data_IF_118610578902
#
_entry.id   IF_118610578902
#
_cell.length_a   1.000
_cell.length_b   1.000
_cell.length_c   1.000
_cell.angle_alpha   90.00
_cell.angle_beta   90.00
_cell.angle_gamma   90.00
#
_symmetry.space_group_name_H-M   'P 1'
#
loop_
_entity.id
_entity.type
_entity.pdbx_description
1 polymer ?
#
# COMPACT_ATOMS: atom_id res chain seq x y z
N UNK A 1 -21.27 -9.08 14.29
CA UNK A 1 -20.57 -9.53 15.43
C UNK A 1 -19.26 -8.94 15.30
N UNK A 2 -18.07 -8.49 15.71
CA UNK A 2 -16.51 -8.63 15.38
C UNK A 2 -15.76 -10.10 15.94
N UNK A 3 -16.06 -10.69 17.01
CA UNK A 3 -15.75 -11.70 17.99
C UNK A 3 -16.50 -12.69 18.34
N UNK A 4 -16.69 -14.02 17.70
CA UNK A 4 -17.60 -14.79 18.08
C UNK A 4 -17.27 -15.03 19.58
N UNK A 5 -18.45 -15.87 20.50
CA UNK A 5 -18.46 -16.60 21.33
C UNK A 5 -17.23 -17.23 22.07
N UNK A 6 -16.44 -17.85 21.48
CA UNK A 6 -15.29 -18.32 21.52
C UNK A 6 -14.14 -17.59 22.11
N UNK A 7 -14.10 -15.76 21.60
CA UNK A 7 -12.86 -15.23 21.52
C UNK A 7 -12.13 -14.98 19.97
N UNK A 8 -12.67 -15.70 19.32
CA UNK A 8 -12.06 -16.15 17.81
C UNK A 8 -13.04 -14.80 16.65
N UNK A 9 -12.33 -14.17 15.47
CA UNK A 9 -12.57 -13.93 14.24
C UNK A 9 -13.36 -14.74 13.64
N UNK A 10 -14.27 -14.48 12.69
CA UNK A 10 -15.10 -15.25 12.16
C UNK A 10 -14.12 -15.03 10.63
N UNK A 11 -14.16 -16.05 9.44
CA UNK A 11 -13.54 -15.94 8.36
C UNK A 11 -13.48 -14.80 7.63
N UNK A 12 -14.93 -14.12 7.87
CA UNK A 12 -15.22 -12.85 7.00
C UNK A 12 -14.57 -11.84 7.78
N UNK A 13 -14.25 -11.64 8.70
CA UNK A 13 -13.65 -10.53 9.13
C UNK A 13 -12.05 -10.74 9.32
N UNK A 14 -11.32 -12.09 9.55
CA UNK A 14 -9.80 -12.51 9.26
C UNK A 14 -9.80 -13.52 9.08
N UNK A 15 -8.39 -13.75 7.95
CA UNK A 15 -7.93 -15.05 7.76
C UNK A 15 -6.93 -15.78 8.99
N UNK A 16 -6.75 -14.86 10.09
CA UNK A 16 -6.31 -15.74 11.47
C UNK A 16 -7.34 -15.58 12.54
N UNK A 17 -8.10 -16.40 12.66
CA UNK A 17 -9.30 -16.71 13.59
C UNK A 17 -8.76 -16.14 14.73
N UNK A 18 -7.42 -16.31 15.31
CA UNK A 18 -7.07 -16.23 16.95
C UNK A 18 -6.30 -14.98 16.54
N UNK A 19 -6.43 -14.01 15.59
CA UNK A 19 -5.59 -12.54 15.74
C UNK A 19 -5.16 -12.18 17.20
N UNK A 20 -6.53 -11.96 17.88
CA UNK A 20 -6.49 -11.35 19.29
C UNK A 20 -5.54 -12.00 20.27
N UNK A 21 -5.23 -13.50 19.53
CA UNK A 21 -4.07 -14.20 20.64
C UNK A 21 -2.68 -14.17 20.34
N UNK A 22 -2.64 -13.81 19.17
CA UNK A 22 -1.25 -13.28 18.52
C UNK A 22 -0.14 -12.06 19.45
N UNK A 23 0.98 -12.46 18.80
CA UNK A 23 1.92 -10.93 19.21
C UNK A 23 1.80 -10.83 17.77
N UNK A 24 2.57 -9.23 17.69
CA UNK A 24 2.55 -8.81 16.57
C UNK A 24 3.62 -9.59 15.27
N UNK A 25 4.64 -10.36 16.02
CA UNK A 25 5.89 -10.74 15.51
C UNK A 25 5.11 -11.92 15.15
N UNK A 26 4.18 -12.46 15.33
CA UNK A 26 3.33 -14.01 15.23
C UNK A 26 2.39 -13.86 14.32
N UNK A 27 1.90 -12.70 14.28
CA UNK A 27 0.83 -11.86 12.88
C UNK A 27 1.70 -11.54 11.75
N UNK A 28 2.86 -10.94 11.70
CA UNK A 28 3.56 -11.03 10.59
C UNK A 28 4.20 -11.65 9.92
N UNK A 29 4.57 -13.42 11.04
CA UNK A 29 5.23 -13.82 10.43
C UNK A 29 4.62 -14.92 9.71
N UNK A 30 3.05 -14.65 9.65
CA UNK A 30 2.08 -15.39 9.48
C UNK A 30 1.59 -15.23 8.02
N UNK A 31 1.68 -13.98 7.68
CA UNK A 31 1.58 -13.16 6.67
C UNK A 31 2.73 -13.41 5.60
N UNK A 32 3.68 -13.38 6.34
CA UNK A 32 5.17 -13.70 5.33
C UNK A 32 5.05 -15.51 4.67
N UNK A 33 4.59 -16.07 5.53
CA UNK A 33 4.68 -17.65 5.27
C UNK A 33 3.21 -17.35 4.22
N UNK A 34 2.23 -16.72 4.51
CA UNK A 34 0.98 -16.90 3.36
C UNK A 34 1.67 -16.40 2.14
N UNK A 35 1.85 -15.68 2.14
CA UNK A 35 1.96 -14.78 0.87
C UNK A 35 2.90 -15.25 0.17
N UNK A 36 4.14 -16.04 1.08
CA UNK A 36 4.82 -16.92 0.04
C UNK A 36 4.85 -18.06 -0.79
N UNK A 37 3.67 -18.87 0.28
CA UNK A 37 3.16 -20.67 -0.20
C UNK A 37 2.40 -20.06 -1.42
N UNK A 38 1.43 -18.77 -1.19
CA UNK A 38 0.80 -18.18 -2.21
C UNK A 38 1.50 -18.09 -3.43
N UNK A 39 2.58 -17.58 -3.44
CA UNK A 39 3.71 -17.67 -4.77
C UNK A 39 4.03 -18.53 -5.45
N UNK A 40 4.46 -19.65 -4.29
CA UNK A 40 5.63 -20.55 -4.65
C UNK A 40 4.44 -21.98 -5.57
N UNK A 41 3.00 -20.94 -4.88
CA UNK A 41 1.64 -21.97 -5.83
C UNK A 41 1.65 -21.46 -6.83
N UNK A 42 1.88 -20.17 -7.08
CA UNK A 42 1.16 -19.70 -8.49
C UNK A 42 2.96 -20.03 -9.30
N UNK A 43 4.05 -20.30 -8.82
CA UNK A 43 5.44 -20.61 -9.84
C UNK A 43 5.15 -22.15 -9.99
N UNK A 44 4.67 -22.71 -9.29
CA UNK A 44 4.51 -24.26 -9.31
C UNK A 44 3.36 -24.62 -10.49
N UNK A 45 2.30 -24.10 -10.70
CA UNK A 45 1.06 -23.87 -11.24
C UNK A 45 2.08 -23.42 -13.05
N UNK A 46 2.65 -22.55 -13.05
CA UNK A 46 3.41 -22.10 -14.25
C UNK A 46 4.73 -23.32 -14.63
N UNK A 47 4.61 -23.82 -13.76
CA UNK A 47 6.08 -25.05 -14.35
C UNK A 47 4.93 -26.36 -15.10
N UNK A 48 3.66 -26.17 -14.68
CA UNK A 48 3.05 -27.12 -15.38
C UNK A 48 2.68 -26.71 -16.96
N UNK A 49 2.07 -28.25 -17.54
CA UNK A 49 2.43 -27.67 -19.10
C UNK A 49 1.52 -27.25 -19.76
N UNK A 50 0.05 -26.87 -19.03
CA UNK A 50 -0.96 -26.45 -19.73
C UNK A 50 -1.16 -25.13 -19.19
N UNK A 51 -0.42 -23.91 -18.39
CA UNK A 51 -0.77 -22.99 -17.23
C UNK A 51 -0.62 -21.94 -19.05
N UNK A 52 -1.93 -21.02 -18.75
CA UNK A 52 -2.11 -19.62 -19.58
C UNK A 52 -1.20 -18.55 -19.56
N UNK A 53 -0.58 -18.84 -17.77
CA UNK A 53 0.38 -17.93 -17.63
C UNK A 53 1.60 -17.74 -18.58
N UNK A 54 2.02 -19.60 -18.18
CA UNK A 54 3.30 -19.58 -19.25
C UNK A 54 3.07 -19.18 -20.73
N UNK A 55 1.91 -19.41 -21.03
CA UNK A 55 1.82 -19.33 -22.90
C UNK A 55 2.29 -17.56 -23.24
N UNK A 56 1.38 -16.84 -21.92
CA UNK A 56 2.18 -15.38 -21.81
C UNK A 56 3.30 -15.21 -21.76
N UNK A 57 4.15 -15.77 -21.01
CA UNK A 57 5.37 -15.67 -20.61
C UNK A 57 6.39 -16.36 -22.13
N UNK A 58 6.10 -17.37 -22.45
CA UNK A 58 6.67 -17.78 -23.43
C UNK A 58 6.67 -16.79 -25.02
N UNK A 59 5.57 -15.80 -25.33
CA UNK A 59 4.84 -15.62 -26.17
C UNK A 59 6.18 -13.96 -25.74
N UNK A 60 6.42 -13.50 -24.64
CA UNK A 60 7.39 -12.91 -24.17
C UNK A 60 8.98 -13.01 -24.10
N UNK A 61 8.35 -13.75 -24.43
CA UNK A 61 10.07 -14.59 -24.36
C UNK A 61 11.07 -14.85 -23.17
N UNK A 62 10.17 -14.49 -22.06
CA UNK A 62 10.54 -14.62 -20.74
C UNK A 62 10.56 -16.00 -20.14
N UNK A 63 11.28 -17.27 -20.34
CA UNK A 63 10.55 -18.61 -20.27
C UNK A 63 11.61 -19.34 -18.86
N UNK A 64 12.41 -18.77 -18.38
CA UNK A 64 12.94 -19.39 -16.95
C UNK A 64 12.18 -19.06 -15.80
N UNK A 65 11.42 -19.65 -15.14
CA UNK A 65 10.25 -20.16 -13.94
C UNK A 65 10.91 -19.95 -12.94
N UNK A 66 12.56 -20.53 -12.75
CA UNK A 66 13.41 -20.85 -11.74
C UNK A 66 14.25 -19.32 -11.65
N UNK A 67 14.39 -18.35 -12.46
CA UNK A 67 15.18 -17.24 -11.97
C UNK A 67 14.04 -16.31 -11.62
N UNK A 68 12.97 -16.27 -12.00
CA UNK A 68 12.00 -15.32 -11.39
C UNK A 68 11.53 -16.06 -9.83
N UNK A 69 11.13 -17.06 -9.45
CA UNK A 69 11.52 -17.19 -8.08
C UNK A 69 12.65 -17.23 -7.14
N UNK A 70 13.29 -16.60 -7.69
CA UNK A 70 14.79 -16.32 -6.79
C UNK A 70 14.59 -15.06 -6.65
N UNK A 71 14.52 -13.94 -7.86
CA UNK A 71 14.21 -13.06 -8.01
C UNK A 71 12.74 -12.30 -7.33
N UNK A 72 11.63 -13.02 -6.90
CA UNK A 72 10.85 -12.71 -6.07
C UNK A 72 11.15 -13.26 -4.63
N UNK A 73 11.56 -13.93 -4.40
CA UNK A 73 12.01 -14.21 -2.95
C UNK A 73 13.08 -13.49 -2.64
N UNK A 74 13.65 -12.98 -3.07
CA UNK A 74 14.46 -12.23 -2.64
C UNK A 74 14.09 -10.51 -2.77
N UNK A 75 13.39 -10.12 -3.40
CA UNK A 75 12.71 -8.85 -3.75
C UNK A 75 10.95 -8.76 -2.11
N UNK A 76 10.32 -9.76 -2.21
CA UNK A 76 9.39 -10.01 -1.19
C UNK A 76 9.94 -9.93 0.55
N UNK A 77 11.34 -10.55 0.49
CA UNK A 77 12.17 -10.47 1.54
C UNK A 77 12.92 -9.29 1.87
N UNK A 78 13.51 -8.65 1.14
CA UNK A 78 13.95 -7.06 0.85
C UNK A 78 12.88 -6.16 1.08
N UNK A 79 11.29 -6.03 0.92
CA UNK A 79 9.89 -6.05 1.19
C UNK A 79 9.79 -5.91 2.93
N UNK A 80 9.57 -6.98 3.38
CA UNK A 80 9.18 -7.72 4.36
C UNK A 80 9.98 -7.68 5.28
N UNK A 81 11.28 -7.76 5.62
CA UNK A 81 12.09 -7.38 6.69
C UNK A 81 12.16 -5.88 6.90
N UNK A 82 11.95 -4.95 6.09
CA UNK A 82 11.50 -3.69 6.19
C UNK A 82 11.11 -2.87 7.48
N UNK A 83 11.64 -2.63 8.75
CA UNK A 83 11.53 -2.02 10.04
C UNK A 83 10.19 -1.43 10.30
N UNK A 84 9.52 -0.75 8.78
CA UNK A 84 8.25 -0.40 8.93
C UNK A 84 6.80 -1.10 9.27
N UNK A 85 7.22 -2.47 8.98
CA UNK A 85 5.92 -2.97 9.31
C UNK A 85 5.79 -3.43 11.11
N UNK A 86 7.39 -3.25 11.39
CA UNK A 86 6.78 -3.11 13.38
C UNK A 86 7.37 -2.13 13.97
N UNK A 87 6.31 -0.60 13.26
CA UNK A 87 6.47 0.35 13.32
C UNK A 87 6.40 0.48 15.08
N UNK A 88 6.56 1.45 15.91
CA UNK A 88 6.18 1.07 17.55
C UNK A 88 4.65 1.96 17.35
N UNK A 89 4.29 2.25 16.08
CA UNK A 89 2.93 3.30 16.17
C UNK A 89 2.07 1.95 15.96
N UNK A 90 2.12 1.11 14.83
CA UNK A 90 1.21 -0.47 14.81
C UNK A 90 1.68 -1.47 15.89
N UNK A 91 2.36 -1.28 16.73
CA UNK A 91 2.35 -2.16 17.90
C UNK A 91 2.15 -1.59 18.71
N UNK A 92 1.86 -0.83 19.23
CA UNK A 92 0.96 -0.14 20.40
C UNK A 92 -0.03 -0.40 20.09
N UNK A 93 -0.71 0.09 18.70
CA UNK A 93 -2.72 0.21 18.16
C UNK A 93 -2.80 -1.39 18.41
N UNK A 94 -1.66 -2.41 18.12
CA UNK A 94 -2.03 -3.38 18.07
C UNK A 94 -2.50 -4.37 19.78
N UNK A 95 -1.56 -3.84 20.92
CA UNK A 95 -1.61 -3.99 21.85
C UNK A 95 -2.83 -3.67 22.57
N UNK A 96 -3.66 -2.76 21.96
CA UNK A 96 -4.90 -2.10 22.13
C UNK A 96 -4.50 -0.75 23.12
N UNK A 97 -3.53 -0.36 23.20
CA UNK A 97 -2.69 1.24 23.68
C UNK A 97 -2.81 2.15 23.04
N UNK A 98 -4.39 2.43 22.57
CA UNK A 98 -4.65 3.76 21.98
C UNK A 98 -6.28 3.91 22.64
N UNK A 99 -6.81 5.31 22.96
CA UNK A 99 -7.79 5.24 23.46
C UNK A 99 -8.87 5.86 22.07
N UNK A 100 -10.15 6.09 22.48
CA UNK A 100 -11.18 6.32 21.46
C UNK A 100 -11.04 7.83 20.71
N UNK A 101 -10.54 8.86 21.71
CA UNK A 101 -9.90 10.26 21.02
C UNK A 101 -8.81 10.26 20.23
N UNK A 102 -7.62 9.50 20.56
CA UNK A 102 -6.70 8.68 19.76
C UNK A 102 -6.86 8.23 18.25
N UNK A 103 -7.83 7.50 18.52
CA UNK A 103 -8.36 6.29 17.39
C UNK A 103 -9.07 7.45 15.98
N UNK A 104 -9.79 8.28 16.56
CA UNK A 104 -10.14 9.63 15.86
C UNK A 104 -9.14 10.63 15.13
N UNK A 105 -8.42 10.83 15.63
CA UNK A 105 -7.23 11.24 15.61
C UNK A 105 -6.44 10.77 14.52
N UNK A 106 -6.00 9.67 14.75
CA UNK A 106 -5.54 8.58 13.78
C UNK A 106 -6.10 8.42 12.66
N UNK A 107 -7.55 8.09 12.67
CA UNK A 107 -8.47 8.32 11.49
C UNK A 107 -8.52 9.03 10.85
N UNK A 108 -8.26 10.43 11.08
CA UNK A 108 -8.55 11.39 10.60
C UNK A 108 -7.04 11.87 9.55
N UNK A 109 -6.20 12.07 9.80
CA UNK A 109 -5.07 12.12 9.55
C UNK A 109 -4.56 10.48 8.30
N UNK A 110 -5.21 9.80 9.18
CA UNK A 110 -4.37 8.47 7.88
C UNK A 110 -5.48 8.50 7.00
N UNK A 111 -6.56 9.06 6.95
CA UNK A 111 -7.36 8.99 5.34
C UNK A 111 -6.72 9.66 4.67
N UNK A 112 -5.93 11.08 5.05
CA UNK A 112 -5.61 11.48 3.65
C UNK A 112 -4.53 10.92 2.77
N UNK A 113 -3.76 9.97 3.59
CA UNK A 113 -2.95 8.58 2.83
C UNK A 113 -3.93 8.21 2.21
N UNK A 114 -5.66 7.68 2.72
CA UNK A 114 -6.12 6.68 1.37
C UNK A 114 -6.91 7.31 -0.09
N UNK A 115 -7.59 8.45 0.43
CA UNK A 115 -7.28 9.28 -0.44
C UNK A 115 -6.58 9.72 -1.21
N UNK A 116 -5.20 9.31 -1.59
CA UNK A 116 -4.18 9.53 -2.38
C UNK A 116 -3.45 8.71 -3.10
N UNK A 117 -3.86 7.08 -2.31
CA UNK A 117 -2.95 6.04 -2.66
C UNK A 117 -3.58 5.71 -4.38
N UNK A 118 -4.64 5.81 -4.75
CA UNK A 118 -5.44 5.32 -6.03
C UNK A 118 -4.63 6.40 -7.20
N UNK A 119 -4.41 7.47 -6.82
CA UNK A 119 -3.88 8.88 -7.77
C UNK A 119 -2.55 8.19 -7.97
N UNK A 120 -1.75 7.37 -7.41
CA UNK A 120 -0.39 7.33 -7.53
C UNK A 120 -0.51 6.21 -8.31
N UNK A 121 -1.04 4.85 -8.40
CA UNK A 121 -1.39 3.79 -9.43
C UNK A 121 -1.70 4.29 -10.99
N UNK A 122 -2.50 5.74 -10.64
CA UNK A 122 -2.91 5.94 -11.80
C UNK A 122 -1.83 6.46 -12.67
N UNK A 123 -1.14 7.17 -12.00
CA UNK A 123 0.47 8.24 -12.41
C UNK A 123 1.02 6.87 -13.27
N UNK A 124 0.84 5.83 -12.45
CA UNK A 124 2.20 4.82 -13.22
C UNK A 124 1.18 3.94 -14.29
N UNK A 125 0.04 3.98 -14.04
CA UNK A 125 -0.60 3.93 -15.60
C UNK A 125 -0.17 3.91 -16.85
N UNK A 126 -0.13 5.34 -16.26
CA UNK A 126 -0.09 6.89 -17.77
C UNK A 126 1.79 6.99 -17.70
N UNK A 127 2.33 6.02 -17.41
CA UNK A 127 4.24 5.66 -17.81
C UNK A 127 3.99 4.54 -19.15
N UNK A 128 3.20 3.84 -19.05
CA UNK A 128 3.07 2.64 -20.00
C UNK A 128 2.14 3.63 -21.45
N UNK A 129 2.82 3.12 -22.56
CA UNK A 129 2.15 3.79 -23.22
C UNK A 129 2.94 3.61 -24.77
N UNK A 130 2.15 3.79 -26.39
CA UNK A 130 2.64 3.16 -27.24
C UNK A 130 3.57 4.28 -27.89
N UNK A 131 3.83 5.56 -26.92
CA UNK A 131 5.28 6.82 -27.51
C UNK A 131 6.25 6.59 -26.71
N UNK A 132 6.17 5.64 -25.73
CA UNK A 132 7.31 5.65 -25.26
C UNK A 132 8.75 4.39 -26.01
N UNK A 133 9.53 4.84 -25.37
CA UNK A 133 10.55 3.68 -25.90
C UNK A 133 11.04 2.32 -25.35
N UNK A 134 9.71 2.22 -24.27
CA UNK A 134 9.46 0.36 -23.66
C UNK A 134 8.69 -0.12 -24.66
N UNK A 135 7.86 0.62 -25.83
CA UNK A 135 6.95 0.25 -26.54
C UNK A 135 7.94 -0.38 -28.11
N UNK A 136 9.09 -1.01 -27.74
CA UNK A 136 9.92 -0.80 -28.81
C UNK A 136 9.35 -2.73 -29.63
N UNK A 137 8.57 -2.13 -30.63
CA UNK A 137 8.51 -3.77 -31.24
C UNK A 137 7.00 -4.14 -31.01
N UNK A 138 5.96 -4.83 -31.26
CA UNK A 138 4.75 -5.72 -30.77
C UNK A 138 4.77 -6.11 -29.59
N UNK A 139 6.20 -6.93 -29.03
CA UNK A 139 6.09 -7.60 -27.63
C UNK A 139 6.49 -6.24 -26.94
N UNK A 140 7.32 -5.03 -27.25
CA UNK A 140 6.82 -4.08 -26.14
C UNK A 140 5.91 -3.33 -25.98
N UNK A 141 4.87 -3.08 -26.83
CA UNK A 141 3.76 -2.74 -27.20
C UNK A 141 2.68 -4.13 -26.16
N UNK A 142 2.72 -5.52 -26.15
CA UNK A 142 2.18 -6.25 -25.39
C UNK A 142 2.62 -6.42 -24.07
N UNK A 143 3.75 -5.96 -23.53
CA UNK A 143 3.94 -5.92 -22.50
C UNK A 143 3.53 -4.88 -21.61
N UNK A 144 3.42 -3.49 -22.24
CA UNK A 144 2.64 -2.42 -21.95
C UNK A 144 1.09 -2.59 -22.22
N UNK A 145 0.78 -3.52 -22.68
CA UNK A 145 -0.92 -3.18 -22.36
C UNK A 145 -0.59 -4.15 -20.94
N UNK A 146 -0.12 -5.79 -20.76
CA UNK A 146 -0.04 -5.87 -19.44
C UNK A 146 0.27 -5.90 -18.36
N UNK A 147 0.60 -4.46 -18.62
CA UNK A 147 1.48 -3.95 -17.25
C UNK A 147 -0.01 -2.76 -16.81
N UNK A 148 -0.28 -1.81 -17.74
CA UNK A 148 -1.34 -1.69 -17.91
C UNK A 148 -2.58 -2.52 -17.42
N UNK A 149 -2.75 -3.69 -18.02
CA UNK A 149 -4.43 -4.39 -17.26
C UNK A 149 -3.86 -4.83 -15.81
N UNK A 150 -2.47 -5.20 -15.01
CA UNK A 150 -2.37 -5.74 -14.02
C UNK A 150 -2.61 -3.80 -12.84
N UNK A 151 -2.14 -2.84 -13.47
CA UNK A 151 -2.44 -1.82 -12.52
C UNK A 151 -3.88 -1.49 -12.71
N UNK A 152 -4.76 -1.14 -13.50
CA UNK A 152 -5.64 -0.92 -13.83
C UNK A 152 -6.59 -1.67 -13.41
N UNK A 153 -6.13 -3.23 -12.31
CA UNK A 153 -7.02 -3.66 -11.58
C UNK A 153 -6.86 -3.27 -10.18
N UNK A 154 -6.01 -2.55 -10.37
CA UNK A 154 -5.51 -1.95 -8.46
C UNK A 154 -6.14 -0.55 -8.77
N UNK A 155 -6.67 0.09 -10.12
CA UNK A 155 -7.25 1.09 -10.01
C UNK A 155 -8.67 1.09 -9.37
N UNK A 156 -9.52 0.19 -10.18
CA UNK A 156 -10.80 -0.52 -10.38
C UNK A 156 -10.80 -1.14 -8.68
N UNK A 157 -10.11 -1.39 -8.02
CA UNK A 157 -10.57 -1.88 -6.62
C UNK A 157 -10.24 -0.77 -5.38
N UNK A 158 -9.28 0.06 -6.12
CA UNK A 158 -9.36 1.73 -5.26
C UNK A 158 -10.33 2.58 -5.67
N UNK A 159 -10.97 2.06 -6.63
CA UNK A 159 -12.84 2.84 -7.01
C UNK A 159 -13.90 2.36 -7.05
N UNK A 160 -13.74 1.12 -6.05
CA UNK A 160 -14.78 0.12 -6.39
C UNK A 160 -15.51 -0.47 -7.39
N UNK A 161 -14.67 -0.25 -8.34
CA UNK A 161 -15.20 -0.57 -9.75
C UNK A 161 -14.93 -1.91 -10.23
N UNK A 162 -15.96 -2.90 -10.50
CA UNK A 162 -15.51 -4.34 -10.91
C UNK A 162 -15.71 -4.01 -12.56
N UNK A 163 -14.96 -5.09 -13.36
CA UNK A 163 -14.86 -5.23 -14.30
C UNK A 163 -16.57 -5.63 -15.10
N UNK A 164 -17.12 -5.21 -15.19
CA UNK A 164 -18.52 -5.27 -15.18
C UNK A 164 -19.05 -5.42 -17.13
N UNK A 165 -19.72 -6.74 -17.19
CA UNK A 165 -20.13 -7.21 -19.07
C UNK A 165 -20.73 -5.90 -19.67
N UNK A 166 -20.65 -5.76 -20.68
CA UNK A 166 -21.77 -5.17 -21.45
C UNK A 166 -23.07 -5.16 -21.02
N UNK A 167 -23.60 -6.08 -20.16
CA UNK A 167 -25.14 -5.90 -19.88
C UNK A 167 -25.36 -5.45 -18.45
N UNK A 168 -24.24 -5.14 -18.14
CA UNK A 168 -24.23 -4.87 -16.66
C UNK A 168 -23.51 -3.20 -16.49
N UNK A 169 -23.95 -2.15 -17.46
CA UNK A 169 -23.45 -1.00 -17.39
C UNK A 169 -24.42 0.06 -15.99
N UNK A 170 -23.73 0.83 -14.98
CA UNK A 170 -24.17 0.82 -14.37
C UNK A 170 -24.62 2.28 -14.56
N UNK A 171 -26.40 2.37 -14.17
CA UNK A 171 -26.99 3.35 -13.87
C UNK A 171 -26.38 4.68 -13.31
N UNK A 172 -26.05 6.08 -13.70
CA UNK A 172 -25.65 7.28 -13.37
C UNK A 172 -25.60 7.75 -12.16
N UNK A 173 -26.89 7.11 -10.99
CA UNK A 173 -26.71 6.90 -9.64
C UNK A 173 -25.68 5.87 -9.27
N UNK A 174 -25.81 4.80 -9.63
CA UNK A 174 -24.88 3.95 -8.85
C UNK A 174 -23.53 3.81 -9.11
N UNK A 175 -23.33 4.61 -10.70
CA UNK A 175 -21.75 4.83 -10.35
C UNK A 175 -21.22 6.23 -9.71
N UNK A 176 -21.92 6.99 -9.67
CA UNK A 176 -21.65 8.19 -8.57
C UNK A 176 -21.83 7.63 -6.96
N UNK A 177 -22.32 6.53 -6.62
CA UNK A 177 -22.52 5.77 -5.46
C UNK A 177 -21.37 4.85 -5.53
N UNK A 178 -20.42 4.85 -6.24
CA UNK A 178 -19.44 3.52 -6.27
C UNK A 178 -18.17 3.70 -4.31
N UNK A 179 -18.78 1.98 -4.64
CA UNK A 179 -18.17 1.61 -2.96
C UNK A 179 -16.36 2.22 -3.33
N UNK A 180 -15.68 3.03 -2.99
CA UNK A 180 -14.26 3.37 -3.12
C UNK A 180 -13.58 3.58 -1.52
N UNK A 181 -12.69 2.89 -1.51
CA UNK A 181 -11.75 3.02 -0.95
C UNK A 181 -12.11 4.23 0.53
N UNK A 182 -12.61 5.22 -0.16
CA UNK A 182 -12.95 6.58 0.79
C UNK A 182 -13.79 6.28 1.05
N UNK A 183 -14.70 5.83 0.39
CA UNK A 183 -16.05 5.57 1.12
C UNK A 183 -16.43 4.25 2.33
N UNK A 184 -15.56 3.32 2.13
CA UNK A 184 -15.68 2.72 2.99
C UNK A 184 -14.84 2.93 4.10
N UNK A 185 -13.53 3.94 3.89
CA UNK A 185 -13.09 4.61 4.98
C UNK A 185 -14.05 5.63 6.32
N UNK A 186 -14.81 6.54 5.26
CA UNK A 186 -15.56 6.94 5.82
C UNK A 186 -17.05 6.44 6.74
N UNK A 187 -17.22 4.51 6.21
CA UNK A 187 -17.82 4.17 7.53
C UNK A 187 -17.33 4.20 9.02
N UNK A 188 -15.83 4.56 9.19
CA UNK A 188 -15.11 4.23 10.35
C UNK A 188 -15.09 5.50 10.71
N UNK A 189 -15.84 6.80 10.00
CA UNK A 189 -16.21 7.55 10.95
C UNK A 189 -17.51 8.04 11.23
N UNK A 190 -18.28 7.23 10.73
CA UNK A 190 -19.86 6.89 11.27
C UNK A 190 -19.99 5.67 12.49
N UNK A 191 -18.76 5.04 12.52
CA UNK A 191 -18.71 4.49 13.48
C UNK A 191 -18.10 4.62 14.59
N UNK A 192 -17.00 5.92 14.63
CA UNK A 192 -16.45 6.82 15.33
C UNK A 192 -17.08 7.55 15.76
N UNK A 193 -18.46 7.84 15.19
CA UNK A 193 -19.35 9.27 15.38
C UNK A 193 -18.19 10.44 15.11
N UNK A 194 -17.83 10.95 14.26
CA UNK A 194 -16.56 11.99 13.84
C UNK A 194 -17.94 12.67 12.53
N UNK A 195 -18.40 14.16 12.69
CA UNK A 195 -19.58 14.67 11.73
C UNK A 195 -18.92 15.06 10.29
N UNK A 196 -19.12 15.23 9.14
CA UNK A 196 -18.80 15.11 8.18
C UNK A 196 -17.38 16.75 7.66
N UNK A 197 -18.04 17.46 8.71
CA UNK A 197 -17.32 18.55 8.46
C UNK A 197 -15.77 18.69 9.32
N UNK A 198 -15.95 17.25 10.23
CA UNK A 198 -14.31 16.97 11.22
C UNK A 198 -13.34 16.01 9.85
N UNK A 199 -13.88 14.88 8.90
CA UNK A 199 -13.42 14.28 8.47
C UNK A 199 -12.31 15.16 7.78
N UNK A 200 -12.15 16.45 6.89
CA UNK A 200 -11.13 16.30 6.36
C UNK A 200 -10.50 17.52 6.77
N UNK A 201 -9.32 16.71 7.33
CA UNK A 201 -8.14 18.02 7.80
C UNK A 201 -7.19 18.08 7.03
N UNK A 202 -6.66 19.18 7.55
CA UNK A 202 -5.15 19.07 7.16
C UNK A 202 -4.03 18.18 7.37
N UNK A 203 -3.20 17.92 6.48
CA UNK A 203 -2.35 16.67 6.62
C UNK A 203 -1.04 17.63 7.70
N UNK A 204 -0.53 16.37 8.45
CA UNK A 204 0.71 16.49 9.03
C UNK A 204 1.53 16.62 7.74
N UNK A 205 2.68 17.23 8.15
CA UNK A 205 3.95 17.29 6.84
C UNK A 205 4.92 16.05 6.67
N UNK A 206 4.50 15.11 7.56
CA UNK A 206 5.10 13.62 7.20
C UNK A 206 3.97 12.67 6.79
N UNK A 207 2.58 13.32 6.57
CA UNK A 207 1.61 12.51 6.41
C UNK A 207 1.82 13.15 4.89
N UNK A 208 1.99 14.44 4.49
CA UNK A 208 2.19 15.00 2.72
C UNK A 208 3.34 14.40 1.97
N UNK A 209 4.44 14.67 3.16
CA UNK A 209 5.25 13.86 2.43
C UNK A 209 5.31 12.45 1.86
N UNK A 210 4.57 11.58 2.82
CA UNK A 210 4.38 10.26 2.41
C UNK A 210 3.86 10.38 1.05
N UNK A 211 2.64 11.25 1.10
CA UNK A 211 1.75 11.23 -0.31
C UNK A 211 2.61 11.93 -1.62
N UNK A 212 3.48 12.75 -0.99
CA UNK A 212 4.24 13.72 -2.46
C UNK A 212 5.26 12.55 -2.88
N UNK A 213 5.85 11.58 -1.89
CA UNK A 213 7.11 10.38 -2.25
C UNK A 213 6.22 9.65 -3.44
N UNK A 214 5.23 9.37 -2.44
CA UNK A 214 4.39 7.78 -3.90
C UNK A 214 3.82 8.79 -4.98
N UNK A 215 3.89 10.19 -5.34
CA UNK A 215 3.10 10.51 -6.16
C UNK A 215 4.37 11.22 -7.19
N UNK A 216 5.72 10.96 -6.77
CA UNK A 216 6.56 11.35 -7.46
C UNK A 216 7.08 10.19 -8.08
N UNK A 217 7.75 9.40 -7.27
CA UNK A 217 8.33 7.88 -7.75
C UNK A 217 7.44 7.20 -8.68
N UNK A 218 6.06 7.07 -8.58
CA UNK A 218 5.06 7.06 -9.66
C UNK A 218 4.73 7.53 -10.70
N UNK A 219 5.18 9.19 -11.11
CA UNK A 219 4.59 10.40 -12.03
C UNK A 219 5.64 11.11 -12.84
N UNK A 220 6.49 11.20 -11.93
CA UNK A 220 7.79 12.23 -12.03
C UNK A 220 8.68 11.57 -13.24
N UNK A 221 9.16 12.79 -14.29
CA UNK A 221 9.90 11.99 -15.22
C UNK A 221 11.29 12.00 -15.35
N UNK A 222 11.65 12.34 -13.99
CA UNK A 222 13.18 12.04 -13.41
C UNK A 222 13.50 10.48 -13.45
N UNK A 223 12.21 9.30 -12.88
CA UNK A 223 12.00 8.30 -12.38
C UNK A 223 11.37 7.34 -13.73
N UNK A 224 12.05 6.37 -13.66
CA UNK A 224 11.64 5.37 -14.83
C UNK A 224 10.66 4.71 -14.68
N UNK A 225 10.14 4.02 -15.45
CA UNK A 225 8.93 3.35 -15.71
C UNK A 225 8.94 2.27 -14.50
N UNK A 226 10.35 1.71 -14.65
CA UNK A 226 10.57 0.40 -13.54
C UNK A 226 10.18 0.97 -12.07
N UNK A 227 10.87 2.06 -11.75
CA UNK A 227 10.80 2.97 -10.39
C UNK A 227 9.43 3.07 -10.33
N UNK A 228 8.08 3.90 -10.74
CA UNK A 228 7.19 3.80 -10.91
C UNK A 228 6.39 2.56 -10.60
N UNK A 229 6.63 1.28 -11.40
CA UNK A 229 6.11 0.24 -11.38
C UNK A 229 6.26 -0.26 -9.72
N UNK A 230 7.38 -0.20 -9.18
CA UNK A 230 7.83 -0.74 -8.42
C UNK A 230 7.19 0.39 -7.13
N UNK A 231 6.96 0.94 -6.99
CA UNK A 231 6.50 1.94 -6.30
C UNK A 231 5.03 1.90 -5.53
N UNK A 232 4.25 1.34 -6.84
CA UNK A 232 2.68 1.18 -6.56
C UNK A 232 2.66 -0.11 -6.40
N UNK A 233 3.12 -1.51 -7.00
CA UNK A 233 2.74 -3.11 -6.07
C UNK A 233 3.72 -3.07 -5.23
N UNK A 234 5.05 -3.20 -5.08
CA UNK A 234 6.32 -3.87 -4.21
C UNK A 234 6.12 -2.64 -2.82
N UNK A 235 6.39 -1.63 -3.31
CA UNK A 235 6.10 -0.44 -2.50
C UNK A 235 5.04 -0.09 -1.00
N UNK A 236 3.84 -0.54 -1.91
CA UNK A 236 2.66 0.07 -1.72
C UNK A 236 1.36 -0.92 -1.64
N UNK A 237 1.47 -2.20 -2.02
CA UNK A 237 0.54 -2.95 -1.59
C UNK A 237 0.73 -4.50 -0.67
N UNK A 238 2.43 -4.85 -0.58
CA UNK A 238 2.77 -6.04 -0.49
C UNK A 238 2.52 -6.06 1.28
N UNK A 239 2.75 -4.99 2.14
CA UNK A 239 3.01 -4.82 3.44
C UNK A 239 1.42 -4.43 3.81
N UNK A 240 0.84 -3.99 3.06
CA UNK A 240 -0.59 -3.44 3.70
C UNK A 240 -1.40 -4.73 4.29
N UNK A 241 -1.83 -5.76 4.32
CA UNK A 241 -2.42 -6.91 4.62
C UNK A 241 -1.65 -7.13 6.39
N UNK A 242 -0.62 -7.20 5.95
CA UNK A 242 0.13 -7.52 7.63
C UNK A 242 0.01 -6.13 8.85
N UNK A 243 0.05 -5.06 8.03
CA UNK A 243 -0.29 -3.70 9.20
C UNK A 243 -1.67 -3.28 9.18
N UNK A 244 -2.24 -3.30 8.15
CA UNK A 244 -3.92 -3.71 8.37
C UNK A 244 -4.47 -4.11 9.34
N UNK A 245 -3.84 -5.90 9.61
CA UNK A 245 -4.26 -6.71 10.53
C UNK A 245 -3.88 -6.32 11.70
N UNK A 246 -2.68 -5.64 12.03
CA UNK A 246 -2.28 -4.82 13.27
C UNK A 246 -3.17 -3.50 13.42
N UNK A 247 -3.58 -3.09 12.60
CA UNK A 247 -4.25 -1.54 13.04
C UNK A 247 -6.11 -2.68 13.28
N UNK A 248 -6.29 -3.42 12.19
CA UNK A 248 -7.73 -4.17 12.52
C UNK A 248 -7.98 -4.58 13.87
N UNK A 249 -6.99 -5.31 14.72
CA UNK A 249 -6.79 -6.20 15.81
C UNK A 249 -6.80 -4.73 17.11
N UNK A 250 -5.86 -3.80 16.30
CA UNK A 250 -6.08 -2.28 17.78
C UNK A 250 -7.86 -2.09 17.56
N UNK A 251 -8.37 -1.80 16.70
CA UNK A 251 -9.37 -1.54 16.56
C UNK A 251 -10.27 -2.09 17.06
N UNK A 252 -10.96 -3.64 16.81
CA UNK A 252 -11.63 -4.26 17.67
C UNK A 252 -11.24 -4.44 19.47
N UNK A 253 -10.24 -4.33 19.67
CA UNK A 253 -9.67 -4.43 20.79
C UNK A 253 -9.81 -3.27 21.44
N UNK A 254 -9.81 -1.77 21.18
CA UNK A 254 -10.12 -0.25 21.96
C UNK A 254 -11.84 -0.30 21.81
N UNK A 255 -12.65 -0.95 20.77
CA UNK A 255 -14.17 -0.88 20.32
C UNK A 255 -14.08 -1.89 21.36
N UNK A 256 -13.95 -3.19 21.99
CA UNK A 256 -14.22 -4.14 22.92
C UNK A 256 -14.28 -3.53 24.34
N UNK A 257 -13.22 -2.88 24.67
CA UNK A 257 -12.68 -2.34 25.99
C UNK A 257 -13.39 -1.29 26.43
N UNK A 258 -13.66 0.25 25.17
CA UNK A 258 -14.03 1.10 25.74
C UNK A 258 -16.04 1.13 25.18
N UNK A 259 -16.37 0.14 24.55
CA UNK A 259 -17.50 0.01 24.18
C UNK A 259 -17.70 1.04 23.09
N UNK A 260 -17.07 1.52 22.01
CA UNK A 260 -16.87 2.13 20.63
C UNK A 260 -18.07 1.90 19.73
N UNK A 261 -18.78 0.15 19.85
CA UNK A 261 -19.90 -0.78 19.34
C UNK A 261 -19.01 -0.43 17.80
N UNK A 262 -17.97 -0.29 17.57
CA UNK A 262 -17.80 -1.01 15.97
C UNK A 262 -17.93 -2.07 14.99
N UNK A 263 -18.35 -2.23 14.40
CA UNK A 263 -19.24 -3.15 13.45
C UNK A 263 -17.86 -3.36 12.20
N UNK A 264 -18.45 -4.98 11.75
CA UNK A 264 -17.58 -5.42 10.40
C UNK A 264 -17.90 -4.43 9.09
N UNK A 265 -19.04 -3.49 9.09
CA UNK A 265 -19.47 -1.79 8.43
C UNK A 265 -18.16 -0.90 8.35
N UNK A 266 -18.19 -1.22 9.99
CA UNK A 266 -17.34 0.32 10.49
C UNK A 266 -15.73 -0.09 9.85
N UNK A 267 -15.60 -1.29 9.91
CA UNK A 267 -14.04 -1.60 9.72
C UNK A 267 -13.75 -2.54 8.26
N UNK A 268 -14.73 -2.04 7.21
CA UNK A 268 -14.91 -2.79 5.69
C UNK A 268 -13.82 -2.65 5.45
N UNK A 269 -12.62 -0.95 5.23
CA UNK A 269 -11.40 -0.91 4.64
C UNK A 269 -10.68 -2.06 4.71
N UNK A 270 -10.75 -2.41 6.00
CA UNK A 270 -9.63 -3.16 6.53
C UNK A 270 -9.31 -4.55 6.28
N UNK A 271 -10.86 -4.89 6.82
CA UNK A 271 -11.40 -5.92 6.46
C UNK A 271 -10.96 -6.24 4.97
N UNK A 272 -10.83 -5.40 3.44
CA UNK A 272 -11.07 -5.94 2.31
C UNK A 272 -9.85 -5.84 2.33
N UNK A 273 -9.03 -5.21 2.98
CA UNK A 273 -7.06 -5.31 2.40
C UNK A 273 -6.67 -6.33 2.57
N UNK A 274 -7.13 -6.86 4.01
CA UNK A 274 -6.11 -8.33 4.39
C UNK A 274 -6.81 -9.41 3.36
N UNK A 275 -7.71 -9.50 3.03
CA UNK A 275 -8.35 -10.44 2.22
C UNK A 275 -8.60 -10.94 0.96
N UNK A 276 -8.17 -9.29 0.23
CA UNK A 276 -7.99 -9.61 -1.32
C UNK A 276 -6.65 -9.25 -1.82
N UNK A 277 -6.08 -8.85 -0.97
CA UNK A 277 -4.44 -7.87 -1.56
C UNK A 277 -3.30 -8.86 -2.43
N UNK A 278 -3.46 -9.61 -1.60
CA UNK A 278 -2.17 -10.83 -1.89
C UNK A 278 -2.14 -11.28 -4.02
N UNK A 279 -3.35 -11.04 -4.40
CA UNK A 279 -3.49 -11.09 -5.91
C UNK A 279 -2.68 -9.87 -6.82
N UNK A 280 -3.07 -8.66 -6.10
CA UNK A 280 -2.72 -7.53 -6.99
C UNK A 280 -0.99 -7.24 -6.42
N UNK A 281 -0.23 -7.72 -5.08
CA UNK A 281 1.06 -7.81 -5.28
C UNK A 281 1.78 -8.71 -6.06
N UNK A 282 1.20 -10.29 -6.01
CA UNK A 282 1.81 -10.94 -7.09
C UNK A 282 1.71 -10.58 -8.51
N UNK A 283 0.23 -9.73 -8.78
CA UNK A 283 0.48 -9.33 -10.46
C UNK A 283 0.98 -8.59 -10.38
N UNK A 284 1.76 -7.46 -10.22
CA UNK A 284 2.30 -6.27 -10.01
C UNK A 284 4.04 -6.71 -9.94
N UNK A 285 4.16 -7.27 -8.76
CA UNK A 285 5.70 -8.33 -9.07
C UNK A 285 5.60 -9.19 -10.36
N UNK A 286 4.85 -10.00 -11.24
CA UNK A 286 5.20 -10.85 -11.75
C UNK A 286 5.55 -9.40 -13.01
N UNK A 287 4.71 -8.49 -13.50
CA UNK A 287 4.63 -7.40 -14.47
C UNK A 287 6.09 -6.66 -14.27
N UNK A 288 6.61 -6.38 -13.05
CA UNK A 288 7.57 -5.75 -12.83
C UNK A 288 9.05 -6.70 -13.44
N UNK A 289 8.98 -8.17 -12.71
CA UNK A 289 10.03 -8.95 -13.51
C UNK A 289 10.11 -8.90 -14.69
N UNK A 290 9.16 -8.43 -15.51
CA UNK A 290 8.91 -8.74 -17.24
C UNK A 290 9.66 -7.84 -17.57
N UNK A 291 9.88 -6.43 -16.94
CA UNK A 291 10.42 -5.50 -17.32
C UNK A 291 11.90 -4.87 -17.10
N UNK A 292 12.40 -5.89 -16.24
CA UNK A 292 13.93 -6.17 -15.72
C UNK A 292 14.41 -6.89 -16.88
N UNK A 293 15.59 -5.87 -16.86
CA UNK A 293 16.55 -6.66 -18.12
C UNK A 293 17.91 -7.31 -17.60
N UNK A 294 18.38 -6.90 -16.22
CA UNK A 294 19.65 -7.37 -15.79
C UNK A 294 19.00 -7.62 -14.03
N UNK A 295 20.23 -7.98 -13.54
CA UNK A 295 20.82 -7.62 -11.67
C UNK A 295 20.40 -5.92 -11.00
N UNK A 296 21.17 -5.22 -11.91
CA UNK A 296 21.21 -3.77 -11.81
C UNK A 296 20.01 -3.09 -11.95
N UNK A 297 18.81 -3.49 -12.14
CA UNK A 297 16.86 -3.19 -12.18
C UNK A 297 17.04 -3.60 -10.86
N UNK A 298 17.55 -4.77 -10.30
CA UNK A 298 16.77 -5.32 -8.94
C UNK A 298 17.09 -3.96 -7.90
N UNK A 299 18.28 -3.24 -8.23
CA UNK A 299 18.66 -2.34 -7.11
C UNK A 299 17.61 -0.95 -7.33
N UNK A 300 17.63 -0.75 -8.87
CA UNK A 300 16.14 0.02 -9.18
C UNK A 300 14.76 0.27 -8.19
N UNK A 301 14.61 -1.58 -8.48
CA UNK A 301 13.57 -1.90 -8.20
C UNK A 301 13.56 -1.40 -6.16
N UNK A 302 14.36 -1.66 -5.66
CA UNK A 302 14.80 -2.23 -4.37
C UNK A 302 14.48 -0.84 -3.46
N UNK A 303 15.43 0.51 -4.03
CA UNK A 303 15.70 1.84 -4.00
C UNK A 303 14.24 2.37 -3.97
N UNK A 304 13.43 2.24 -5.18
CA UNK A 304 12.08 2.54 -5.08
C UNK A 304 11.14 1.91 -3.99
N UNK A 305 11.50 1.03 -3.86
CA UNK A 305 10.79 0.66 -2.64
C UNK A 305 11.08 1.34 -1.29
N UNK A 306 12.39 1.22 -1.09
CA UNK A 306 13.14 2.40 0.07
C UNK A 306 12.36 3.73 0.24
N UNK A 307 12.53 3.90 -1.08
CA UNK A 307 11.97 5.49 -0.97
C UNK A 307 10.43 5.73 -0.16
N UNK A 308 9.68 4.79 -0.60
CA UNK A 308 8.28 4.62 -0.44
C UNK A 308 8.01 4.29 1.25
N UNK A 309 8.93 3.39 1.91
CA UNK A 309 9.30 2.97 2.99
C UNK A 309 9.95 4.15 4.00
N UNK A 310 10.43 4.76 3.71
CA UNK A 310 10.99 5.81 4.49
C UNK A 310 10.00 6.64 4.34
N UNK A 311 8.98 7.39 3.20
CA UNK A 311 8.01 8.10 3.03
C UNK A 311 6.91 7.67 4.64
N UNK A 312 6.89 6.33 4.51
CA UNK A 312 5.93 5.37 5.72
C UNK A 312 6.40 5.69 6.78
N UNK A 313 7.47 5.30 7.07
CA UNK A 313 8.46 5.24 8.19
C UNK A 313 7.89 6.43 8.86
N UNK A 314 8.30 7.75 8.29
CA UNK A 314 8.02 9.11 9.07
C UNK A 314 6.75 9.57 8.92
N UNK A 315 5.67 9.45 8.23
CA UNK A 315 4.54 9.24 8.07
C UNK A 315 4.13 8.71 9.08
N UNK A 316 4.37 7.46 9.79
CA UNK A 316 4.20 7.17 11.11
C UNK A 316 4.48 7.06 12.49
N UNK A 317 6.09 8.19 11.98
CA UNK A 317 6.64 8.51 13.55
C UNK A 317 5.67 10.11 13.52
N UNK A 318 5.36 10.52 12.68
CA UNK A 318 4.27 12.22 12.66
C UNK A 318 3.07 11.10 13.60
N UNK A 319 2.39 10.36 12.51
CA UNK A 319 1.17 9.67 13.48
C UNK A 319 1.33 9.72 15.17
N UNK A 320 2.63 9.28 15.35
CA UNK A 320 2.50 8.61 16.44
C UNK A 320 2.71 9.71 17.31
N UNK A 321 3.77 10.73 17.14
CA UNK A 321 3.44 12.03 17.84
C UNK A 321 2.00 12.88 18.16
N UNK A 322 1.78 13.10 16.62
CA UNK A 322 0.05 13.32 17.20
C UNK A 322 -0.73 12.75 17.83
N UNK A 323 -1.12 11.42 17.50
CA UNK A 323 -2.02 10.44 18.06
C UNK A 323 -1.98 10.44 19.94
N UNK A 324 -0.56 10.39 19.84
CA UNK A 324 0.09 10.00 21.49
C UNK A 324 0.66 10.91 21.88
N UNK A 325 0.90 11.99 21.57
CA UNK A 325 1.16 13.29 22.19
C UNK A 325 2.87 13.11 22.40
N UNK A 326 3.27 12.61 22.61
CA UNK A 326 4.60 11.97 22.75
C UNK A 326 5.82 11.34 21.88
N UNK A 327 6.93 11.70 21.74
CA UNK A 327 8.48 11.27 20.68
C UNK A 327 7.73 10.14 20.37
N UNK A 328 7.87 9.68 19.37
CA UNK A 328 8.17 8.20 18.70
C UNK A 328 9.64 7.64 18.92
N UNK A 329 9.24 6.45 19.42
CA UNK A 329 10.23 5.29 19.61
C UNK A 329 11.28 5.85 18.17
N UNK A 330 12.74 5.72 18.11
CA UNK A 330 13.75 5.63 17.30
C UNK A 330 13.31 4.31 16.05
N UNK A 331 13.12 4.08 14.66
CA UNK A 331 12.98 3.36 13.81
C UNK A 331 14.27 2.88 12.99
N UNK A 332 15.51 1.98 13.57
CA UNK A 332 16.65 1.81 13.13
C UNK A 332 16.85 1.11 11.85
N UNK A 333 17.11 1.71 10.61
CA UNK A 333 17.15 1.10 9.00
C UNK A 333 18.16 0.89 8.96
N UNK A 334 18.38 -0.71 8.67
CA UNK A 334 19.75 -1.10 7.80
C UNK A 334 20.15 -0.31 6.72
N UNK A 335 21.40 -0.51 6.33
CA UNK A 335 22.13 0.03 5.53
C UNK A 335 21.18 0.31 4.01
N UNK A 336 20.87 -1.30 3.61
CA UNK A 336 19.93 -1.79 2.42
C UNK A 336 18.73 -1.11 2.68
N UNK A 337 18.42 -0.68 3.41
CA UNK A 337 17.14 0.18 3.36
C UNK A 337 17.07 1.82 3.40
N UNK A 338 18.53 2.15 3.78
CA UNK A 338 18.42 3.77 3.36
C UNK A 338 18.33 4.29 1.77
N UNK A 339 17.77 5.06 2.08
CA UNK A 339 17.61 5.89 0.67
C UNK A 339 18.64 7.37 0.37
N UNK A 340 19.12 6.79 -0.37
CA UNK A 340 20.81 7.58 -0.66
C UNK A 340 20.33 8.49 -2.60
N UNK A 341 19.45 8.18 -2.95
CA UNK A 341 18.60 8.79 -4.41
C UNK A 341 18.63 10.39 -4.09
N UNK A 342 19.49 11.62 -4.87
CA UNK A 342 19.39 12.78 -4.31
C UNK A 342 18.42 13.22 -5.54
N UNK A 343 18.01 12.41 -6.40
CA UNK A 343 16.39 12.73 -6.76
C UNK A 343 15.47 13.26 -6.52
N UNK A 344 14.98 12.15 -5.46
CA UNK A 344 14.06 11.87 -4.77
C UNK A 344 13.91 13.50 -3.72
N UNK A 345 15.11 13.91 -3.02
CA UNK A 345 15.00 15.04 -2.04
C UNK A 345 14.91 16.45 -2.58
N UNK A 346 15.47 16.46 -4.07
CA UNK A 346 15.59 18.03 -5.04
C UNK A 346 13.52 17.58 -5.16
N UNK A 347 13.36 16.75 -5.44
CA UNK A 347 12.23 16.74 -6.18
C UNK A 347 10.85 16.85 -5.46
N UNK A 348 11.24 16.57 -3.77
CA UNK A 348 10.51 16.60 -2.63
C UNK A 348 10.56 17.90 -2.62
N UNK A 349 11.32 18.54 -2.44
CA UNK A 349 11.77 20.04 -1.84
C UNK A 349 11.41 20.45 -3.24
N UNK A 350 11.15 20.45 -4.03
CA UNK A 350 10.46 21.44 -5.74
C UNK A 350 8.88 21.26 -5.44
N UNK A 351 8.32 19.99 -5.04
CA UNK A 351 6.75 19.61 -4.47
C UNK A 351 6.33 20.42 -3.64
N UNK A 352 6.86 20.32 -2.82
CA UNK A 352 6.55 20.92 -1.59
C UNK A 352 6.41 22.70 -1.66
N UNK A 353 7.28 23.08 -2.33
CA UNK A 353 7.24 24.59 -2.92
C UNK A 353 5.59 24.78 -3.84
N UNK A 354 5.21 23.61 -4.30
CA UNK A 354 3.93 23.87 -5.24
C UNK A 354 3.16 23.80 -4.39
N UNK A 355 2.64 23.08 -3.75
CA UNK A 355 1.64 22.64 -2.20
C UNK A 355 0.80 24.46 -2.57
N UNK A 356 -0.48 23.95 -1.91
CA UNK A 356 -1.49 25.28 -1.35
C UNK A 356 -1.23 24.95 0.49
N UNK A 357 -0.32 25.58 1.34
CA UNK A 357 0.10 25.93 2.34
C UNK A 357 -1.35 25.56 2.83
N UNK A 358 -2.16 25.69 3.01
CA UNK A 358 -3.84 25.69 4.07
C UNK A 358 -3.43 23.98 3.92
N UNK A 359 -3.29 23.16 3.42
CA UNK A 359 -3.68 21.85 2.83
C UNK A 359 -2.84 21.30 3.80
N UNK A 360 -2.13 21.82 4.91
CA UNK A 360 -0.31 21.00 5.56
C UNK A 360 -0.33 22.16 6.82
N UNK A 361 -0.62 21.50 7.83
CA UNK A 361 -0.36 22.01 9.24
C UNK A 361 1.03 22.59 9.14
N UNK A 362 0.94 23.39 9.59
CA UNK A 362 2.46 24.99 9.58
C UNK A 362 2.46 24.84 8.07
N UNK A 363 1.91 24.93 6.77
CA UNK A 363 1.70 24.73 5.30
C UNK A 363 3.91 25.81 4.74
N UNK A 364 3.22 27.16 5.25
CA UNK A 364 4.10 28.09 4.97
C UNK A 364 5.93 27.66 5.10
N UNK A 365 5.34 27.11 6.57
CA UNK A 365 7.05 26.82 7.19
C UNK A 365 7.44 25.01 6.19
N UNK A 366 6.29 24.29 5.97
CA UNK A 366 6.56 23.13 5.53
C UNK A 366 7.31 23.30 4.16
N UNK A 367 6.48 24.49 3.22
CA UNK A 367 6.98 24.62 1.66
C UNK A 367 8.25 24.86 1.74
N UNK A 368 9.12 25.62 2.97
CA UNK A 368 10.47 25.93 2.82
C UNK A 368 11.57 25.15 3.53
N UNK A 369 11.02 23.69 4.17
CA UNK A 369 11.81 22.69 4.98
C UNK A 369 12.61 22.12 3.94
N UNK A 370 13.80 22.07 4.17
CA UNK A 370 14.77 21.42 3.46
C UNK A 370 15.20 20.01 4.27
N UNK A 371 14.40 19.87 5.43
CA UNK A 371 14.41 18.24 5.91
C UNK A 371 13.34 17.40 5.04
N UNK A 372 14.35 16.10 5.48
CA UNK A 372 13.94 15.09 4.73
C UNK A 372 13.65 13.81 5.36
N UNK A 373 12.86 12.67 5.17
CA UNK A 373 12.38 11.41 5.29
C UNK A 373 13.64 10.81 5.15
N UNK A 374 14.63 10.82 4.20
CA UNK A 374 15.44 9.93 4.04
C UNK A 374 17.16 10.00 4.80
N UNK A 375 17.19 11.45 5.51
CA UNK A 375 18.46 11.14 6.30
C UNK A 375 18.25 11.05 7.71
#
# INVERSE_FOLDING_TARGET
>A
MLVDERGLLPDHIHPLPDLLNRDAASVLSAFIHSQRADFERVLAEMGQGTSPLRTVLAELGRGKTADLGVLFLHLHRHVMEHPVWTHPFFLRVFEGRITPEQVKRFATQYFNQIKNTRQCVALAIGRFHGLTALAEGNRGERLSELTQIALAQLVADEYGVGSHGLEDYPELGRLLAAKTHIVMYRQLFEGLGLAPEDQDVAMLPEVADNVLIQRLVAGHPEFTPLEALASVGLGMEWGVPEFFSLLLGGLIRVSQRDGLGLTPRHLEVFIAHVRYDVLHAISVMLVTSLHMRGPEDRGVVENACNMLMAGRTAMMGGLYRHVFGEECPEVTLEDRHRVSDVRIIEALRHARATIAPQRVVGGEAYRTSTTTPFN
#
